data_IF_403181858306
#
_entry.id   IF_403181858306
#
_cell.length_a   1.000
_cell.length_b   1.000
_cell.length_c   1.000
_cell.angle_alpha   90.00
_cell.angle_beta   90.00
_cell.angle_gamma   90.00
#
_symmetry.space_group_name_H-M   'P 1'
#
loop_
_entity.id
_entity.type
_entity.pdbx_description
1 polymer ?
#
# COMPACT_ATOMS: atom_id res chain seq x y z
N UNK A 1 -13.82 7.44 4.17
CA UNK A 1 -12.49 7.43 4.25
C UNK A 1 -12.22 6.12 4.59
N UNK A 2 -11.16 5.28 4.10
CA UNK A 2 -10.54 4.10 4.33
C UNK A 2 -9.31 4.27 4.95
N UNK A 3 -9.34 3.75 6.17
CA UNK A 3 -7.85 3.44 7.15
C UNK A 3 -6.34 2.95 5.70
N UNK A 4 -5.19 3.44 5.50
CA UNK A 4 -4.81 3.35 4.68
C UNK A 4 -3.14 2.61 5.87
N UNK A 5 -3.18 1.26 5.50
CA UNK A 5 -1.48 0.27 5.98
C UNK A 5 -0.69 0.15 4.83
N UNK A 6 0.10 1.19 5.00
CA UNK A 6 1.50 0.48 4.05
C UNK A 6 2.82 -0.62 4.64
N UNK A 7 2.93 -1.42 3.69
CA UNK A 7 3.70 -2.79 4.11
C UNK A 7 4.82 -3.01 2.85
N UNK A 8 6.07 -2.86 3.78
CA UNK A 8 7.24 -2.95 2.76
C UNK A 8 7.32 -4.95 2.40
N UNK A 9 7.05 -5.38 1.10
CA UNK A 9 6.44 -6.69 1.18
C UNK A 9 7.92 -7.64 0.47
N UNK A 10 8.53 -6.52 -0.60
CA UNK A 10 9.73 -6.99 -1.35
C UNK A 10 10.52 -5.57 -0.35
N UNK A 11 12.14 -6.25 -0.19
CA UNK A 11 13.15 -5.16 -0.51
C UNK A 11 13.80 -5.69 -0.43
N UNK A 12 15.16 -5.09 -1.38
CA UNK A 12 16.84 -5.33 -1.35
C UNK A 12 17.68 -3.90 -1.12
N UNK A 13 16.83 -2.90 -0.28
CA UNK A 13 17.35 -2.10 0.29
C UNK A 13 17.61 -1.76 1.54
N UNK A 14 18.82 -1.07 1.88
CA UNK A 14 19.07 -0.77 3.28
C UNK A 14 18.15 -0.12 4.35
N UNK A 15 17.10 0.33 3.56
CA UNK A 15 16.27 1.59 4.94
C UNK A 15 15.27 0.90 4.72
N UNK A 16 14.25 0.04 4.17
CA UNK A 16 13.21 -0.59 4.10
C UNK A 16 13.59 -1.43 4.82
N UNK A 17 12.99 -2.59 5.04
CA UNK A 17 12.77 -4.12 5.78
C UNK A 17 11.82 -4.76 5.14
N UNK A 18 11.64 -5.79 5.12
CA UNK A 18 10.15 -6.72 4.56
C UNK A 18 9.93 -6.63 6.07
N UNK A 19 8.23 -6.80 5.93
CA UNK A 19 7.05 -6.70 7.53
C UNK A 19 7.22 -5.10 8.09
N UNK A 20 8.05 -3.98 7.18
CA UNK A 20 8.29 -3.08 8.38
C UNK A 20 6.31 -2.25 7.79
N UNK A 21 6.21 -1.50 8.62
CA UNK A 21 4.50 -0.89 8.62
C UNK A 21 4.56 0.06 8.41
N UNK A 22 3.65 0.96 8.21
CA UNK A 22 3.50 2.70 8.51
C UNK A 22 1.97 2.89 8.10
N UNK A 23 1.48 3.55 9.11
CA UNK A 23 -0.09 3.99 8.62
C UNK A 23 0.17 5.40 7.86
N UNK A 24 -0.44 5.86 6.94
CA UNK A 24 -1.07 6.67 6.48
C UNK A 24 -2.51 7.81 7.04
N UNK A 25 -2.24 9.28 6.78
CA UNK A 25 -0.91 9.82 6.51
C UNK A 25 0.09 9.82 7.83
N UNK A 26 -0.09 9.62 8.65
CA UNK A 26 1.01 9.81 9.80
C UNK A 26 2.65 9.38 10.04
N UNK A 27 2.68 8.19 9.69
CA UNK A 27 4.21 7.52 9.34
C UNK A 27 5.08 7.85 8.31
N UNK A 28 4.39 8.89 7.09
CA UNK A 28 5.25 8.95 5.94
C UNK A 28 6.36 9.70 5.80
N UNK A 29 6.67 10.27 6.73
CA UNK A 29 7.91 10.80 7.15
C UNK A 29 9.04 9.74 7.19
N UNK A 30 8.66 8.71 7.47
CA UNK A 30 9.61 7.77 7.66
C UNK A 30 9.99 6.75 6.99
N UNK A 31 8.81 6.94 5.44
CA UNK A 31 9.04 6.39 3.74
C UNK A 31 10.50 7.14 3.09
N UNK A 32 10.96 6.42 1.93
CA UNK A 32 11.72 6.92 1.45
C UNK A 32 10.75 7.90 0.21
N UNK A 33 11.19 8.99 -0.36
CA UNK A 33 10.59 10.04 -0.87
C UNK A 33 10.47 9.41 -2.08
N UNK A 34 10.86 8.67 -2.98
CA UNK A 34 10.63 7.99 -4.38
C UNK A 34 9.35 6.72 -3.89
N UNK A 35 9.66 6.24 -3.02
CA UNK A 35 8.57 5.13 -2.74
C UNK A 35 7.11 5.45 -2.77
N UNK A 36 7.26 6.96 -1.44
CA UNK A 36 5.99 7.56 -1.11
C UNK A 36 5.56 8.49 -2.34
N UNK A 37 6.22 8.67 -3.67
CA UNK A 37 6.03 9.56 -4.56
C UNK A 37 5.29 8.50 -5.53
N UNK A 38 5.69 7.37 -5.89
CA UNK A 38 5.29 6.21 -6.65
C UNK A 38 3.92 5.78 -5.82
N UNK A 39 3.58 5.65 -4.66
CA UNK A 39 2.62 5.24 -4.52
C UNK A 39 1.42 6.35 -4.00
N UNK A 40 1.42 7.48 -4.24
CA UNK A 40 0.76 8.79 -4.06
C UNK A 40 -0.53 8.57 -4.72
N UNK A 41 -0.59 8.43 -5.93
CA UNK A 41 -1.82 7.95 -6.87
C UNK A 41 -2.52 6.83 -6.21
N UNK A 42 -2.20 6.12 -6.14
CA UNK A 42 -2.80 4.94 -5.90
C UNK A 42 -3.51 4.70 -4.42
N UNK A 43 -2.95 4.83 -3.73
CA UNK A 43 -3.38 5.53 -1.82
C UNK A 43 -4.70 6.43 -2.16
N UNK A 44 -4.70 7.96 -2.60
CA UNK A 44 -5.85 8.52 -3.13
C UNK A 44 -6.62 7.91 -3.58
N UNK A 45 -6.24 6.45 -4.62
CA UNK A 45 -7.55 6.09 -5.01
C UNK A 45 -8.30 5.25 -4.17
N UNK A 46 -7.31 4.40 -3.63
CA UNK A 46 -8.23 3.88 -2.35
C UNK A 46 -8.87 4.24 -1.27
N UNK A 47 -7.80 5.97 -1.28
CA UNK A 47 -8.77 6.24 0.47
C UNK A 47 -10.11 6.42 -0.13
N UNK A 48 -10.62 6.54 -1.39
CA UNK A 48 -12.06 7.09 -1.81
C UNK A 48 -12.60 5.87 -2.57
N UNK A 49 -12.24 4.99 -2.07
CA UNK A 49 -12.69 3.54 -2.34
C UNK A 49 -12.78 3.35 -3.97
N UNK A 50 -12.30 3.72 -4.41
CA UNK A 50 -11.41 4.10 -6.33
C UNK A 50 -10.88 2.13 -6.33
N UNK A 51 -11.25 2.09 -7.39
CA UNK A 51 -10.65 0.76 -8.02
C UNK A 51 -9.43 0.44 -8.87
N UNK A 52 -8.58 0.27 -8.74
CA UNK A 52 -7.60 -0.51 -10.25
C UNK A 52 -7.74 -1.69 -10.58
N UNK A 53 -8.51 -1.59 -12.00
CA UNK A 53 -8.71 -2.69 -12.57
C UNK A 53 -8.12 -4.28 -13.05
N UNK A 54 -6.44 -4.18 -12.37
CA UNK A 54 -5.38 -4.95 -12.59
C UNK A 54 -5.51 -6.13 -11.59
N UNK A 55 -6.03 -6.88 -11.59
CA UNK A 55 -5.57 -7.95 -10.26
C UNK A 55 -4.55 -8.86 -9.74
N UNK A 56 -3.68 -8.96 -10.80
CA UNK A 56 -2.49 -9.85 -10.62
C UNK A 56 -2.67 -11.04 -10.59
N UNK A 57 -3.77 -11.69 -10.95
CA UNK A 57 -3.77 -13.04 -10.49
C UNK A 57 -2.95 -14.04 -11.05
N UNK A 58 -2.58 -14.96 -10.32
CA UNK A 58 -1.71 -16.33 -10.13
C UNK A 58 -0.02 -15.59 -9.35
N UNK A 59 0.12 -14.33 -9.33
CA UNK A 59 1.25 -13.67 -9.18
C UNK A 59 1.26 -13.70 -7.20
N UNK A 60 2.92 -13.53 -6.90
CA UNK A 60 3.09 -12.98 -5.30
C UNK A 60 1.87 -11.47 -5.24
N UNK A 61 1.50 -11.01 -6.14
CA UNK A 61 1.04 -9.70 -5.96
C UNK A 61 -0.46 -9.40 -6.41
N UNK A 62 -1.29 -10.66 -6.04
CA UNK A 62 -2.37 -10.98 -6.20
C UNK A 62 -3.47 -10.25 -5.34
N UNK A 63 -4.23 -9.21 -6.10
CA UNK A 63 -4.35 -8.55 -5.17
C UNK A 63 -6.34 -8.88 -4.45
N UNK A 64 -6.24 -8.74 -3.57
CA UNK A 64 -7.77 -8.54 -2.32
C UNK A 64 -8.57 -6.92 -3.23
N UNK A 65 -9.50 -7.31 -4.10
CA UNK A 65 -10.75 -6.13 -4.66
C UNK A 65 -11.89 -6.46 -3.32
N UNK A 66 -12.03 -5.51 -2.08
CA UNK A 66 -13.28 -5.26 -1.58
C UNK A 66 -13.94 -6.38 -1.10
N UNK A 67 -12.49 -7.62 -0.51
CA UNK A 67 -13.44 -8.51 0.34
C UNK A 67 -13.07 -8.20 1.62
N UNK A 68 -14.48 -8.50 1.99
CA UNK A 68 -14.85 -7.73 3.55
C UNK A 68 -14.74 -6.25 4.03
N UNK A 69 -14.49 -5.34 3.20
CA UNK A 69 -14.15 -3.94 2.52
C UNK A 69 -12.55 -3.91 2.94
N UNK A 70 -12.11 -4.50 2.66
CA UNK A 70 -10.32 -4.41 2.53
C UNK A 70 -10.03 -4.78 1.07
N UNK A 71 -9.36 -4.03 0.21
CA UNK A 71 -8.64 -3.71 -0.87
C UNK A 71 -7.07 -3.52 -0.85
N UNK A 72 -5.85 -4.31 -1.05
CA UNK A 72 -4.70 -4.21 -1.82
C UNK A 72 -4.33 -3.70 -3.11
N UNK A 73 -3.15 -3.06 -3.18
CA UNK A 73 -2.53 -2.54 -4.41
C UNK A 73 -0.78 -2.39 -3.81
N UNK A 74 0.03 -2.83 -4.99
CA UNK A 74 1.06 -2.57 -5.07
C UNK A 74 1.64 -1.98 -5.65
N UNK A 75 3.16 -1.46 -5.52
CA UNK A 75 3.69 -0.50 -6.27
C UNK A 75 5.40 -0.97 -5.95
N UNK A 76 5.87 -0.85 -6.83
CA UNK A 76 7.83 -1.51 -7.01
C UNK A 76 7.94 0.16 -7.23
N UNK A 77 9.31 0.20 -6.01
CA UNK A 77 9.98 1.58 -5.93
C UNK A 77 10.43 1.87 -7.43
N UNK A 78 10.37 3.10 -7.96
CA UNK A 78 11.27 3.34 -9.20
C UNK A 78 12.51 2.99 -9.33
N UNK A 79 13.62 3.23 -8.25
CA UNK A 79 14.81 2.67 -8.08
C UNK A 79 15.53 1.71 -8.89
N UNK A 80 16.36 2.18 -10.40
CA UNK A 80 16.65 1.10 -11.08
C UNK A 80 17.55 0.04 -10.80
N UNK A 81 17.70 0.23 -9.48
CA UNK A 81 18.97 -0.49 -9.41
C UNK A 81 18.05 -1.75 -9.00
N UNK A 82 19.02 -3.16 -8.79
CA UNK A 82 18.56 -4.31 -8.45
C UNK A 82 18.30 -3.84 -6.58
N UNK A 83 17.55 -3.21 -6.24
CA UNK A 83 17.19 -2.98 -4.82
C UNK A 83 15.91 -3.46 -4.66
N UNK A 84 14.85 -3.33 -5.94
CA UNK A 84 13.61 -3.72 -6.10
C UNK A 84 12.84 -4.52 -5.07
N UNK A 85 12.25 -2.61 -4.28
CA UNK A 85 11.57 -2.51 -3.68
C UNK A 85 10.14 -2.58 -3.49
N UNK A 86 9.33 -3.64 -3.50
CA UNK A 86 7.59 -3.17 -3.40
C UNK A 86 7.15 -2.92 -2.07
N UNK A 87 6.27 -1.78 -2.25
CA UNK A 87 5.02 -1.53 -0.67
C UNK A 87 3.83 -2.06 -1.57
N UNK A 88 3.09 -2.35 -0.36
CA UNK A 88 1.90 -3.01 -0.47
C UNK A 88 0.70 -2.09 0.18
N UNK A 89 -0.16 -1.84 -0.40
CA UNK A 89 -0.77 -0.43 -0.41
C UNK A 89 -2.17 -1.78 0.64
N UNK A 90 -2.88 -1.44 1.81
CA UNK A 90 -3.70 -2.22 2.30
C UNK A 90 -4.91 -0.81 2.89
N UNK A 91 -5.99 -0.96 2.03
CA UNK A 91 -6.96 0.14 2.40
C UNK A 91 -7.97 -0.61 3.46
N UNK A 92 -8.47 -0.33 4.09
CA UNK A 92 -9.93 -0.83 4.90
C UNK A 92 -10.96 -0.06 5.75
N UNK A 93 -12.13 -0.41 4.75
CA UNK A 93 -13.57 0.29 5.32
C UNK A 93 -13.15 0.69 6.63
N UNK A 94 -13.31 2.21 7.10
CA UNK A 94 -13.86 2.52 8.61
C UNK A 94 -14.89 1.85 8.68
N UNK A 95 -15.10 0.76 9.68
CA UNK A 95 -16.19 0.71 10.36
C UNK A 95 -16.74 1.80 11.28
N UNK A 96 -17.56 2.69 10.60
CA UNK A 96 -18.34 3.73 11.65
C UNK A 96 -18.45 2.94 13.12
N UNK A 97 -17.91 4.01 14.07
CA UNK A 97 -18.11 3.92 15.69
C UNK A 97 -19.88 4.10 15.50
N UNK A 98 -20.51 2.75 15.78
CA UNK A 98 -21.45 3.05 16.47
C UNK A 98 -21.41 3.68 17.98
N UNK A 99 -21.93 5.00 18.02
CA UNK A 99 -21.58 5.24 19.46
C UNK A 99 -23.00 4.05 20.52
N UNK A 100 -21.87 4.26 21.35
CA UNK A 100 -23.47 3.79 22.85
C UNK A 100 -24.81 4.37 22.48
#
# INVERSE_FOLDING_TARGET
MRDIELEIFESGCNRHKVGLKFRYPEDIGNMCNWLLDSARTMIRVLEYDGKLPWSYEGTPYEKIINKDGVTTEFVRCPDPTSAGVVLKITATKRRSKTEP
#
